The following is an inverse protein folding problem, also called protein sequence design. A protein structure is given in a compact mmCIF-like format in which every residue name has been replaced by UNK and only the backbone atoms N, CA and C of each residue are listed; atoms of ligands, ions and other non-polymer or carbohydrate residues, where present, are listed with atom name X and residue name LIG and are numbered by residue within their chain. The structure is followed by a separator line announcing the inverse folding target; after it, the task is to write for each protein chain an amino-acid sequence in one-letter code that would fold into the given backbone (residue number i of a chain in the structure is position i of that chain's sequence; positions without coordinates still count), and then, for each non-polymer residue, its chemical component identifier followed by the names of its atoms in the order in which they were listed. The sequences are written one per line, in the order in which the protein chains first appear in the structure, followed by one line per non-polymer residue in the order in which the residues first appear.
data_IF_934908107555
#
_entry.id   IF_934908107555
#
_cell.length_a   1.000
_cell.length_b   1.000
_cell.length_c   1.000
_cell.angle_alpha   90.00
_cell.angle_beta   90.00
_cell.angle_gamma   90.00
#
_symmetry.space_group_name_H-M   'P 1'
#
loop_
_entity.id
_entity.type
_entity.pdbx_description
1 polymer ?
#
# COMPACT_ATOMS: atom_id res chain seq x y z
N UNK A 1 -16.59 16.81 12.32
CA UNK A 1 -16.29 17.99 11.92
C UNK A 1 -15.52 19.22 13.31
N UNK A 2 -14.06 18.71 13.12
CA UNK A 2 -13.42 19.67 13.91
C UNK A 2 -11.99 19.35 13.23
N UNK A 3 -11.63 19.22 12.10
CA UNK A 3 -10.54 18.77 11.41
C UNK A 3 -10.59 19.67 10.71
N UNK A 4 -11.28 20.52 10.01
CA UNK A 4 -10.77 21.05 8.51
C UNK A 4 -10.79 22.57 8.54
N UNK A 5 -10.10 23.02 9.10
CA UNK A 5 -9.40 24.74 9.89
C UNK A 5 -7.82 24.95 9.48
N UNK A 6 -6.87 24.18 8.62
CA UNK A 6 -5.82 24.43 8.75
C UNK A 6 -5.21 24.35 7.45
N UNK A 7 -5.38 25.22 6.31
CA UNK A 7 -4.84 24.85 5.28
C UNK A 7 -5.17 26.08 4.32
N UNK A 8 -4.49 26.97 4.98
CA UNK A 8 -4.41 28.71 3.97
C UNK A 8 -2.93 29.10 4.77
N UNK A 9 -1.79 29.56 3.64
CA UNK A 9 -0.71 29.76 4.06
C UNK A 9 0.51 29.18 4.19
N UNK A 10 0.81 28.63 3.32
CA UNK A 10 2.48 29.51 3.13
C UNK A 10 3.07 29.20 1.71
N UNK A 11 2.77 30.32 0.74
CA UNK A 11 4.06 30.52 -0.47
C UNK A 11 4.89 31.67 -0.03
N UNK A 12 6.02 31.45 -0.16
CA UNK A 12 7.39 32.33 -0.53
C UNK A 12 8.59 31.08 -1.12
N UNK A 13 8.72 32.01 -2.27
CA UNK A 13 10.15 31.64 -2.50
C UNK A 13 11.07 32.12 -1.84
N UNK A 14 12.26 31.27 -1.45
CA UNK A 14 13.31 32.06 -1.34
C UNK A 14 14.63 31.50 -1.76
N UNK A 15 14.84 32.53 -2.80
CA UNK A 15 16.08 32.46 -3.72
C UNK A 15 17.50 33.17 -2.61
N UNK A 16 18.07 31.99 -2.11
CA UNK A 16 19.19 32.76 -1.35
C UNK A 16 20.60 32.37 -2.03
N UNK A 17 21.54 33.16 -2.72
CA UNK A 17 22.67 32.85 -3.58
C UNK A 17 23.56 33.23 -2.61
N UNK A 18 24.74 31.84 -1.91
CA UNK A 18 25.33 32.05 -1.05
C UNK A 18 26.93 31.55 -2.16
N UNK A 19 27.70 32.95 -1.72
CA UNK A 19 29.15 32.52 -2.47
C UNK A 19 29.72 31.85 -1.50
N UNK A 20 30.69 30.97 -2.07
CA UNK A 20 31.44 30.45 -1.42
C UNK A 20 33.09 31.02 -1.06
N UNK A 21 33.34 31.08 0.30
CA UNK A 21 34.75 31.00 0.73
C UNK A 21 35.40 29.82 0.10
N UNK A 22 36.71 29.42 -0.32
CA UNK A 22 37.65 28.58 -0.17
C UNK A 22 38.65 29.07 0.86
N UNK A 23 38.56 28.29 2.36
CA UNK A 23 39.70 27.86 2.99
C UNK A 23 39.91 27.04 4.00
N UNK A 24 40.88 26.08 3.92
CA UNK A 24 41.01 24.65 4.00
C UNK A 24 41.38 24.67 5.94
N UNK A 25 40.27 23.66 6.60
CA UNK A 25 40.90 23.60 7.37
C UNK A 25 40.70 21.73 7.75
N UNK A 26 41.68 21.07 8.24
CA UNK A 26 41.84 19.56 8.35
C UNK A 26 40.88 19.49 9.37
N UNK A 27 39.46 19.28 9.29
CA UNK A 27 38.85 18.56 10.21
C UNK A 27 38.12 17.44 9.79
N UNK A 28 38.36 16.20 10.48
CA UNK A 28 38.27 14.73 10.20
C UNK A 28 36.03 14.68 9.95
N UNK A 29 36.11 15.18 8.91
CA UNK A 29 34.41 14.86 8.70
C UNK A 29 34.10 13.29 8.18
N UNK A 30 34.35 12.16 8.96
CA UNK A 30 33.28 11.14 8.43
C UNK A 30 32.55 11.43 8.45
N UNK A 31 31.89 11.64 6.97
CA UNK A 31 30.69 11.50 6.53
C UNK A 31 29.93 10.26 6.55
N UNK A 32 28.84 10.28 7.87
CA UNK A 32 28.22 9.29 8.41
C UNK A 32 27.54 9.16 7.36
N UNK A 33 27.59 7.66 6.73
CA UNK A 33 27.04 7.23 5.22
C UNK A 33 25.32 7.03 6.18
N UNK A 34 24.55 7.38 5.56
CA UNK A 34 23.39 7.23 5.65
C UNK A 34 22.98 5.91 5.26
N UNK A 35 22.22 5.62 6.17
CA UNK A 35 21.46 4.23 6.03
C UNK A 35 20.30 3.81 5.82
N UNK A 36 20.47 3.44 4.50
CA UNK A 36 18.52 3.44 3.92
C UNK A 36 18.02 2.08 4.32
N UNK A 37 18.54 1.21 5.03
CA UNK A 37 18.24 -0.18 5.32
C UNK A 37 17.93 0.06 6.87
N UNK A 38 16.45 -0.90 6.79
CA UNK A 38 15.84 -1.08 8.35
C UNK A 38 16.77 -2.03 9.47
N UNK A 39 17.06 -1.66 10.42
CA UNK A 39 17.54 -2.77 11.38
C UNK A 39 16.76 -4.49 11.12
N UNK A 40 17.94 -5.10 11.48
CA UNK A 40 17.49 -6.61 11.42
C UNK A 40 17.33 -7.46 12.67
N UNK A 41 16.50 -6.20 13.47
CA UNK A 41 16.32 -6.90 14.88
C UNK A 41 14.79 -7.33 14.70
N UNK A 42 13.80 -6.98 13.65
CA UNK A 42 12.17 -6.83 13.73
C UNK A 42 12.24 -7.77 12.45
N UNK A 43 11.49 -8.77 12.20
CA UNK A 43 10.74 -9.12 10.90
C UNK A 43 9.05 -9.37 10.37
N UNK A 44 8.59 -8.54 9.66
CA UNK A 44 7.04 -8.40 9.67
C UNK A 44 6.65 -10.22 9.62
N UNK A 45 5.27 -10.40 10.01
CA UNK A 45 5.22 -11.84 10.12
C UNK A 45 3.82 -11.79 9.05
N UNK A 46 2.71 -10.93 9.64
CA UNK A 46 1.53 -10.71 8.71
C UNK A 46 0.85 -9.27 8.86
N UNK A 47 0.18 -8.78 7.86
CA UNK A 47 -0.55 -7.63 8.13
C UNK A 47 -2.03 -7.75 8.09
N UNK A 48 -2.65 -7.11 8.85
CA UNK A 48 -3.92 -7.09 8.41
C UNK A 48 -4.29 -5.38 7.90
N UNK A 49 -4.89 -4.98 6.86
CA UNK A 49 -4.52 -3.33 6.51
C UNK A 49 -6.41 -3.45 5.85
N UNK A 50 -6.62 -2.14 6.65
CA UNK A 50 -8.06 -1.71 6.42
C UNK A 50 -8.14 -0.63 5.86
N UNK A 51 -8.47 -0.23 4.75
CA UNK A 51 -8.29 1.07 4.03
C UNK A 51 -9.32 1.42 3.47
N UNK A 52 -10.14 2.91 3.83
CA UNK A 52 -11.24 4.03 3.64
C UNK A 52 -10.78 4.78 2.53
N UNK A 53 -10.85 4.49 0.84
CA UNK A 53 -10.65 5.74 0.22
C UNK A 53 -11.64 6.33 0.31
N UNK A 54 -11.25 7.62 -0.28
CA UNK A 54 -12.21 9.04 -0.06
C UNK A 54 -11.65 9.39 -1.90
N UNK A 55 -12.75 8.97 -2.89
CA UNK A 55 -12.41 8.90 -4.40
C UNK A 55 -13.46 10.11 -4.65
N UNK A 56 -13.71 11.27 -4.09
CA UNK A 56 -14.85 12.58 -4.70
C UNK A 56 -14.27 13.69 -4.60
N UNK A 57 -14.60 14.13 -5.96
CA UNK A 57 -13.62 15.32 -5.85
C UNK A 57 -13.47 16.44 -5.09
N UNK A 58 -12.52 17.21 -4.58
CA UNK A 58 -12.05 17.67 -3.64
C UNK A 58 -11.86 17.24 -1.77
N UNK A 59 -11.59 15.81 -2.20
CA UNK A 59 -11.37 14.42 -1.07
C UNK A 59 -10.99 13.40 -1.67
N UNK A 60 -9.50 13.44 -1.93
CA UNK A 60 -8.57 12.12 -2.11
C UNK A 60 -7.59 11.84 -1.16
N UNK A 61 -8.22 11.58 -0.23
CA UNK A 61 -7.46 11.05 0.94
C UNK A 61 -8.02 9.67 0.84
N UNK A 62 -6.99 8.77 2.24
CA UNK A 62 -7.88 7.89 2.63
C UNK A 62 -7.34 7.49 3.97
N UNK A 63 -8.51 7.05 4.86
CA UNK A 63 -8.19 6.69 6.40
C UNK A 63 -7.77 5.25 6.15
N UNK A 64 -6.23 5.17 6.93
CA UNK A 64 -6.20 3.43 7.47
C UNK A 64 -5.40 3.12 8.16
N UNK A 65 -5.85 1.77 8.70
CA UNK A 65 -5.28 1.07 9.83
C UNK A 65 -4.94 -0.07 9.55
N UNK A 66 -3.24 -0.15 10.04
CA UNK A 66 -2.60 -1.72 10.13
C UNK A 66 -2.39 -2.01 11.38
N UNK A 67 -2.79 -3.59 11.42
CA UNK A 67 -2.46 -4.40 12.40
C UNK A 67 -1.34 -5.20 12.07
N UNK A 68 0.00 -5.15 12.37
CA UNK A 68 1.17 -5.73 11.66
C UNK A 68 1.30 -6.67 13.50
N UNK A 69 1.50 -8.28 12.65
CA UNK A 69 1.93 -8.66 13.35
C UNK A 69 3.79 -8.96 13.45
N UNK A 70 4.11 -8.88 14.14
CA UNK A 70 5.79 -8.64 14.09
C UNK A 70 6.58 -9.59 15.23
N UNK A 71 7.71 -10.23 14.80
CA UNK A 71 8.76 -10.85 15.68
C UNK A 71 9.99 -10.18 15.90
N UNK A 72 9.90 -10.16 17.00
CA UNK A 72 11.45 -9.54 17.87
C UNK A 72 12.29 -10.29 17.37
N UNK A 73 13.24 -10.36 16.90
CA UNK A 73 14.53 -11.48 16.75
C UNK A 73 15.48 -10.87 17.25
N UNK A 74 15.63 -9.83 17.78
CA UNK A 74 16.92 -9.37 18.95
C UNK A 74 16.48 -8.10 19.96
N UNK A 75 16.58 -8.69 20.93
CA UNK A 75 16.43 -7.86 22.37
C UNK A 75 16.36 -6.14 22.07
N UNK A 76 15.15 -5.42 22.11
CA UNK A 76 15.61 -3.69 21.49
C UNK A 76 14.42 -2.98 21.95
N UNK A 77 15.32 -1.26 21.95
CA UNK A 77 13.82 -0.53 22.66
C UNK A 77 13.15 0.29 21.68
N UNK A 78 13.52 0.40 20.49
CA UNK A 78 12.86 0.83 19.34
C UNK A 78 12.39 0.31 18.42
N UNK A 79 11.53 0.18 17.67
CA UNK A 79 10.97 -0.42 16.32
C UNK A 79 11.26 0.92 15.36
N UNK A 80 11.71 -0.18 13.73
CA UNK A 80 12.13 0.95 12.58
C UNK A 80 11.32 0.37 11.35
N UNK A 81 10.44 0.98 10.45
CA UNK A 81 9.64 0.91 9.61
C UNK A 81 9.64 1.79 8.60
N UNK A 82 9.76 1.59 7.46
CA UNK A 82 9.19 2.81 6.36
C UNK A 82 7.58 3.14 6.70
N UNK A 83 7.69 4.23 5.72
CA UNK A 83 6.43 5.40 5.66
C UNK A 83 6.99 6.66 5.00
N UNK A 84 6.15 7.05 4.09
CA UNK A 84 6.41 8.43 3.04
C UNK A 84 4.54 8.90 3.18
N UNK A 85 4.34 9.88 2.94
CA UNK A 85 3.71 11.14 2.65
C UNK A 85 2.50 10.65 3.42
N UNK A 86 2.22 10.28 4.42
CA UNK A 86 1.31 9.68 5.35
C UNK A 86 1.26 9.96 7.15
N UNK A 87 0.33 10.67 7.17
CA UNK A 87 -0.04 11.39 8.83
C UNK A 87 -0.69 10.36 10.06
N UNK A 88 -0.02 9.83 10.60
CA UNK A 88 -0.44 8.79 11.61
C UNK A 88 -0.90 9.40 12.58
N UNK A 89 -1.54 9.07 13.27
CA UNK A 89 -2.27 9.36 14.54
C UNK A 89 -1.85 8.69 15.59
N UNK A 90 -0.67 9.36 16.38
CA UNK A 90 0.37 9.04 16.95
C UNK A 90 -0.15 8.55 18.36
N UNK A 91 -1.22 8.97 19.05
CA UNK A 91 -1.96 8.81 20.24
C UNK A 91 -3.02 7.36 20.15
N UNK A 92 -3.16 6.40 18.82
CA UNK A 92 -3.61 5.91 18.73
C UNK A 92 -2.65 4.32 17.90
N UNK A 93 -1.44 4.66 18.01
CA UNK A 93 -0.45 3.68 17.95
C UNK A 93 0.03 2.94 19.00
N UNK A 94 -0.25 1.75 19.12
CA UNK A 94 0.13 0.72 20.48
C UNK A 94 0.94 -0.58 19.80
N UNK A 95 1.76 -1.03 20.99
CA UNK A 95 2.17 -2.42 20.75
C UNK A 95 1.67 -3.40 21.26
N UNK A 96 1.19 -4.34 21.18
CA UNK A 96 1.06 -5.40 22.51
C UNK A 96 1.72 -7.24 22.09
N UNK A 97 2.36 -7.25 23.26
CA UNK A 97 2.92 -8.85 23.44
C UNK A 97 1.83 -9.79 23.47
N UNK A 98 2.61 -10.81 23.46
CA UNK A 98 1.84 -12.49 23.67
C UNK A 98 1.23 -12.34 24.91
N UNK A 99 1.28 -11.93 25.88
CA UNK A 99 0.67 -11.28 27.64
C UNK A 99 -0.10 -10.78 27.72
N UNK A 100 -0.63 -9.76 26.83
CA UNK A 100 -1.42 -8.75 26.62
C UNK A 100 -0.94 -7.41 27.02
N UNK A 101 0.18 -6.93 27.85
CA UNK A 101 1.16 -5.95 28.29
C UNK A 101 1.07 -5.27 27.10
N UNK A 102 1.04 -3.91 27.02
CA UNK A 102 0.46 -2.99 26.11
C UNK A 102 1.83 -1.63 26.43
N UNK A 103 2.58 -1.64 25.85
CA UNK A 103 3.28 -0.90 25.34
C UNK A 103 3.34 0.03 24.31
N UNK A 104 3.41 1.48 25.01
CA UNK A 104 3.25 2.88 23.95
C UNK A 104 4.23 3.41 23.31
N UNK A 105 4.75 4.50 22.44
CA UNK A 105 5.91 4.42 21.86
C UNK A 105 6.07 5.75 22.18
N UNK A 106 7.42 5.93 23.09
CA UNK A 106 7.67 7.61 23.76
C UNK A 106 7.32 8.65 22.32
N UNK A 107 7.72 8.41 21.10
CA UNK A 107 7.68 9.24 20.29
C UNK A 107 7.66 8.52 18.91
N UNK A 108 7.41 9.35 18.06
CA UNK A 108 7.45 8.86 16.71
C UNK A 108 8.52 9.67 15.69
N UNK A 109 9.47 9.27 15.84
CA UNK A 109 10.54 10.24 15.45
C UNK A 109 10.43 10.01 13.56
N UNK A 110 10.40 10.63 12.90
CA UNK A 110 10.18 10.73 11.37
C UNK A 110 11.96 11.27 10.43
N UNK A 111 12.35 10.72 10.05
CA UNK A 111 13.48 10.40 9.03
C UNK A 111 12.84 10.92 7.37
N UNK A 112 12.80 12.16 7.36
CA UNK A 112 12.13 12.62 5.83
C UNK A 112 13.57 11.72 4.53
N UNK A 113 14.79 11.81 4.95
CA UNK A 113 15.94 11.75 4.41
C UNK A 113 15.61 9.93 3.90
N UNK A 114 15.56 8.86 4.90
CA UNK A 114 15.91 7.27 4.75
C UNK A 114 14.41 7.34 4.42
N UNK A 115 13.24 7.69 4.68
CA UNK A 115 12.33 7.61 4.74
C UNK A 115 11.38 6.00 5.99
N UNK A 116 12.07 6.57 6.97
CA UNK A 116 12.47 5.84 8.35
C UNK A 116 11.35 6.07 9.36
N UNK A 117 10.39 5.83 10.04
CA UNK A 117 9.53 6.04 11.16
C UNK A 117 10.70 5.13 12.55
N UNK A 118 11.21 5.66 13.13
CA UNK A 118 11.33 5.16 14.73
C UNK A 118 10.48 5.44 15.45
N UNK A 119 10.16 4.53 16.43
CA UNK A 119 9.32 4.41 17.65
C UNK A 119 10.31 3.84 18.93
N UNK A 120 10.31 4.79 19.66
CA UNK A 120 11.23 4.24 21.17
C UNK A 120 10.08 3.78 21.93
N UNK A 121 10.85 3.05 23.08
CA UNK A 121 9.92 2.76 23.74
C UNK A 121 10.82 2.73 25.31
N UNK A 122 9.54 2.73 26.33
CA UNK A 122 10.72 2.98 28.04
C UNK A 122 11.48 1.73 28.14
N UNK A 123 10.99 0.78 27.83
CA UNK A 123 11.07 -0.72 28.24
C UNK A 123 12.22 -1.21 26.96
N UNK A 124 12.69 -1.90 27.44
CA UNK A 124 13.12 -3.30 26.61
C UNK A 124 12.53 -4.18 26.26
N UNK A 125 12.42 -4.18 24.74
CA UNK A 125 11.08 -5.31 23.83
C UNK A 125 12.15 -6.75 24.14
N UNK A 126 11.44 -7.75 24.63
CA UNK A 126 11.82 -8.99 24.58
C UNK A 126 11.78 -9.41 23.28
N UNK A 127 13.04 -10.91 23.11
CA UNK A 127 12.51 -11.20 21.74
C UNK A 127 11.09 -12.10 21.88
N UNK A 128 10.23 -11.65 20.92
CA UNK A 128 8.69 -12.69 21.08
C UNK A 128 7.82 -11.80 19.64
N UNK A 129 6.87 -12.16 19.54
CA UNK A 129 5.76 -11.53 18.99
C UNK A 129 4.79 -10.70 18.89
N UNK A 130 4.70 -10.03 18.65
CA UNK A 130 3.64 -8.84 19.00
C UNK A 130 3.13 -8.01 18.01
N UNK A 131 2.18 -7.37 18.39
CA UNK A 131 1.05 -6.88 17.55
C UNK A 131 1.33 -5.12 17.53
N UNK A 132 1.74 -4.55 16.33
CA UNK A 132 1.89 -3.31 16.65
C UNK A 132 0.31 -2.44 15.50
N UNK A 133 -0.14 -1.81 16.27
CA UNK A 133 -1.36 -1.39 15.46
C UNK A 133 -1.11 0.28 15.33
N UNK A 134 -1.77 0.74 13.90
CA UNK A 134 -1.02 2.12 13.76
C UNK A 134 -2.18 2.67 12.92
N UNK A 135 -2.68 3.77 13.00
CA UNK A 135 -3.56 4.41 12.23
C UNK A 135 -2.89 5.55 11.54
N UNK A 136 -3.71 5.68 10.42
CA UNK A 136 -3.09 7.07 9.65
C UNK A 136 -4.27 7.35 8.39
N UNK A 137 -4.03 8.56 8.09
CA UNK A 137 -4.47 9.46 6.93
C UNK A 137 -3.53 9.82 5.82
N UNK A 138 -3.66 9.23 4.68
CA UNK A 138 -2.87 9.10 3.44
C UNK A 138 -3.48 9.97 2.20
N UNK A 139 -2.61 10.08 0.95
CA UNK A 139 -2.97 11.31 0.24
C UNK A 139 -3.44 9.76 -0.76
N UNK A 140 -4.35 9.74 -1.76
CA UNK A 140 -4.35 9.47 -3.57
C UNK A 140 -3.76 10.53 -3.94
N UNK A 141 -2.17 10.37 -4.18
CA UNK A 141 -1.94 11.17 -4.85
C UNK A 141 -1.90 11.24 -6.14
N UNK A 142 -1.52 11.73 -7.51
CA UNK A 142 -1.67 11.96 -8.94
C UNK A 142 -0.15 11.22 -9.40
N UNK A 143 0.67 10.90 -8.90
CA UNK A 143 1.89 10.78 -9.36
C UNK A 143 2.25 9.06 -10.03
N UNK A 144 1.10 8.63 -9.67
CA UNK A 144 0.93 7.08 -10.30
C UNK A 144 1.84 5.97 -9.05
N UNK A 145 2.24 6.95 -8.58
CA UNK A 145 3.04 5.69 -7.24
C UNK A 145 2.42 5.50 -6.06
N UNK A 146 2.39 4.74 -5.16
CA UNK A 146 1.65 4.35 -4.02
C UNK A 146 0.12 3.96 -4.25
N UNK A 147 -0.80 4.73 -3.24
CA UNK A 147 -2.18 4.79 -3.56
C UNK A 147 -2.44 5.60 -3.87
N UNK A 148 -2.61 5.76 -5.61
CA UNK A 148 -2.99 6.85 -6.22
C UNK A 148 -4.09 7.20 -6.96
N UNK A 149 -4.74 8.18 -7.20
CA UNK A 149 -6.30 8.22 -8.19
C UNK A 149 -5.70 8.33 -9.52
N UNK A 150 -6.64 7.87 -10.34
CA UNK A 150 -6.44 8.23 -11.63
C UNK A 150 -8.39 8.29 -12.20
N UNK A 151 -8.28 9.34 -13.44
CA UNK A 151 -9.14 9.10 -14.46
C UNK A 151 -10.09 9.10 -15.13
N UNK A 152 -10.73 8.54 -15.79
CA UNK A 152 -11.35 8.81 -17.43
C UNK A 152 -12.42 9.38 -17.33
N UNK A 153 -12.86 9.76 -18.89
CA UNK A 153 -13.54 10.56 -19.55
C UNK A 153 -15.01 9.02 -20.03
N UNK A 154 -16.17 8.96 -19.56
CA UNK A 154 -17.01 7.90 -19.85
C UNK A 154 -17.83 8.14 -21.14
N UNK A 155 -18.54 7.29 -21.89
CA UNK A 155 -19.50 7.79 -22.83
C UNK A 155 -20.56 9.02 -22.77
N UNK A 156 -20.55 9.62 -21.55
CA UNK A 156 -21.42 10.46 -21.26
C UNK A 156 -20.86 12.00 -20.96
N UNK A 157 -19.54 11.65 -20.95
CA UNK A 157 -18.55 13.27 -20.79
C UNK A 157 -18.18 13.52 -19.68
N UNK A 158 -18.71 12.81 -18.90
CA UNK A 158 -18.25 12.43 -17.12
C UNK A 158 -16.63 12.24 -16.83
N UNK A 159 -16.12 12.82 -15.89
CA UNK A 159 -14.95 12.68 -15.46
C UNK A 159 -15.26 11.56 -14.29
N UNK A 160 -14.84 10.36 -14.21
CA UNK A 160 -15.04 9.59 -13.59
C UNK A 160 -13.16 8.89 -12.95
N UNK A 161 -13.56 8.85 -11.72
CA UNK A 161 -12.51 8.99 -10.54
C UNK A 161 -12.08 7.41 -10.14
N UNK A 162 -11.23 6.56 -9.89
CA UNK A 162 -10.77 5.32 -9.07
C UNK A 162 -9.24 5.49 -8.61
N UNK A 163 -9.09 4.45 -7.63
CA UNK A 163 -7.82 4.65 -7.16
C UNK A 163 -7.33 3.47 -7.48
N UNK A 164 -6.06 3.29 -7.53
CA UNK A 164 -5.12 1.82 -7.96
C UNK A 164 -3.65 2.18 -7.28
N UNK A 165 -3.14 0.95 -6.99
CA UNK A 165 -2.19 0.80 -6.05
C UNK A 165 -0.71 0.32 -7.42
N UNK A 166 0.32 1.33 -7.05
CA UNK A 166 1.17 0.48 -7.35
C UNK A 166 2.98 1.06 -6.92
N UNK A 167 3.50 -0.42 -6.29
CA UNK A 167 4.44 -0.33 -4.56
C UNK A 167 5.32 -0.59 -5.02
N UNK A 168 5.95 -1.07 -6.21
CA UNK A 168 7.64 -1.36 -6.74
C UNK A 168 7.79 0.14 -7.27
N UNK A 169 9.42 0.12 -6.91
CA UNK A 169 9.93 -0.12 -6.19
C UNK A 169 9.91 -0.38 -4.40
N UNK A 170 9.57 0.86 -3.88
CA UNK A 170 9.57 1.64 -2.88
C UNK A 170 8.42 2.08 -1.89
N UNK A 171 7.41 2.03 -2.67
CA UNK A 171 5.96 2.81 -2.32
C UNK A 171 4.83 2.59 -1.91
N UNK A 172 5.17 0.78 -1.26
CA UNK A 172 3.90 0.86 -0.44
C UNK A 172 4.31 1.25 0.77
N UNK A 173 4.89 1.99 1.16
CA UNK A 173 5.31 2.80 2.19
C UNK A 173 4.62 4.16 2.23
N UNK A 174 3.77 4.38 0.79
CA UNK A 174 3.34 5.53 1.11
C UNK A 174 1.64 5.11 1.25
N UNK A 175 1.30 3.98 0.85
CA UNK A 175 -0.08 3.58 1.24
C UNK A 175 -0.56 3.13 2.73
N UNK A 176 0.82 2.33 3.21
CA UNK A 176 0.69 1.73 4.74
C UNK A 176 1.89 1.79 5.34
N UNK A 177 2.57 1.83 6.78
CA UNK A 177 3.22 2.00 7.16
C UNK A 177 3.89 0.22 7.16
N UNK A 178 5.27 0.50 7.06
CA UNK A 178 5.69 -1.23 6.70
C UNK A 178 7.19 -1.60 6.60
N UNK A 179 7.71 -2.52 6.69
CA UNK A 179 9.02 -2.81 6.88
C UNK A 179 9.12 -3.03 4.99
N UNK A 180 9.06 -2.51 4.17
CA UNK A 180 9.59 -2.22 2.83
C UNK A 180 10.25 -2.09 1.87
N UNK A 181 11.27 -3.56 2.63
CA UNK A 181 12.23 -4.45 1.85
C UNK A 181 11.56 -5.74 1.20
N UNK A 182 11.56 -6.16 0.14
CA UNK A 182 11.66 -6.95 -0.49
C UNK A 182 11.72 -8.43 0.29
N UNK A 183 13.06 -8.66 1.23
CA UNK A 183 13.41 -9.53 1.50
C UNK A 183 12.25 -10.06 2.97
N UNK A 184 11.65 -9.41 3.61
CA UNK A 184 10.97 -8.68 4.43
C UNK A 184 9.36 -9.41 4.27
N UNK A 185 9.24 -10.85 3.65
CA UNK A 185 7.98 -11.07 3.18
C UNK A 185 7.21 -11.25 4.52
N UNK A 186 5.52 -11.07 4.00
CA UNK A 186 4.39 -11.47 5.24
C UNK A 186 3.65 -11.90 4.27
N UNK A 187 2.23 -12.08 5.41
CA UNK A 187 0.92 -12.50 4.80
C UNK A 187 -0.03 -11.38 4.91
N UNK A 188 -0.90 -11.06 3.99
CA UNK A 188 -1.73 -10.05 4.28
C UNK A 188 -3.19 -9.87 4.06
N UNK A 189 -3.80 -9.45 4.81
CA UNK A 189 -5.40 -9.48 4.78
C UNK A 189 -5.31 -7.99 4.84
N UNK A 190 -6.45 -7.81 3.50
CA UNK A 190 -6.97 -6.27 2.62
C UNK A 190 -8.29 -6.22 3.50
N UNK A 191 -8.88 -4.70 3.38
CA UNK A 191 -10.15 -4.44 3.82
C UNK A 191 -10.29 -3.54 3.13
N UNK A 192 -11.52 -3.08 2.23
CA UNK A 192 -11.83 -1.94 1.82
C UNK A 192 -12.80 -1.38 1.84
N UNK A 193 -12.80 -0.62 2.69
CA UNK A 193 -14.42 0.16 2.78
C UNK A 193 -14.92 1.44 1.29
N UNK A 194 -15.82 0.87 0.72
CA UNK A 194 -15.82 1.57 -0.47
C UNK A 194 -18.06 1.96 -0.91
N UNK A 195 -18.15 2.72 -1.72
CA UNK A 195 -19.41 3.25 -2.26
C UNK A 195 -19.56 2.06 -2.52
N UNK A 196 -20.86 1.73 -2.93
CA UNK A 196 -21.51 0.72 -3.55
C UNK A 196 -21.15 0.73 -5.03
N UNK A 197 -21.79 1.63 -5.13
CA UNK A 197 -21.31 1.74 -7.21
C UNK A 197 -19.71 1.77 -7.64
N UNK A 198 -18.85 1.47 -6.92
CA UNK A 198 -17.42 1.03 -6.90
C UNK A 198 -17.21 -0.55 -6.29
N UNK A 199 -16.26 -1.14 -7.28
CA UNK A 199 -15.72 -2.60 -6.69
C UNK A 199 -14.65 -2.35 -6.42
N UNK A 200 -14.31 -3.01 -5.04
CA UNK A 200 -12.46 -3.47 -4.93
C UNK A 200 -12.02 -5.05 -5.24
N UNK A 201 -11.08 -4.65 -5.78
CA UNK A 201 -10.20 -5.64 -6.57
C UNK A 201 -9.04 -5.67 -5.73
N UNK A 202 -8.50 -6.89 -5.18
CA UNK A 202 -6.95 -6.85 -4.68
C UNK A 202 -6.69 -8.13 -5.09
N UNK A 203 -5.24 -8.66 -4.36
CA UNK A 203 -4.69 -9.71 -4.35
C UNK A 203 -5.43 -10.90 -4.63
N UNK A 204 -6.41 -11.17 -3.81
CA UNK A 204 -6.91 -12.37 -3.26
C UNK A 204 -8.35 -12.54 -3.49
N UNK A 205 -9.32 -13.29 -4.06
CA UNK A 205 -10.64 -13.60 -3.76
C UNK A 205 -11.33 -12.83 -2.72
N UNK A 206 -12.65 -12.24 -2.95
CA UNK A 206 -13.49 -11.65 -2.18
C UNK A 206 -13.63 -12.64 -0.92
N UNK A 207 -13.13 -13.00 0.09
CA UNK A 207 -14.00 -13.85 1.55
C UNK A 207 -15.19 -13.46 1.73
N UNK A 208 -15.86 -12.28 2.07
CA UNK A 208 -16.65 -11.37 2.90
C UNK A 208 -16.88 -9.93 1.63
N UNK A 209 -18.32 -9.71 1.79
CA UNK A 209 -18.79 -8.27 2.13
C UNK A 209 -19.70 -8.18 3.04
N UNK A 210 -19.87 -6.65 3.69
CA UNK A 210 -20.63 -6.69 4.51
C UNK A 210 -20.92 -5.20 4.43
N UNK A 211 -22.53 -4.93 4.43
CA UNK A 211 -22.98 -3.26 4.43
C UNK A 211 -22.79 -2.52 5.53
N UNK A 212 -22.32 -1.01 5.23
CA UNK A 212 -21.91 -0.53 6.34
C UNK A 212 -23.26 1.01 5.49
N UNK A 213 -22.91 2.38 6.60
CA UNK A 213 -23.46 3.39 6.58
C UNK A 213 -23.24 4.04 5.33
N UNK A 214 -24.31 5.03 4.62
CA UNK A 214 -24.18 6.34 3.93
C UNK A 214 -23.82 5.12 2.82
N UNK A 215 -24.47 4.66 2.42
CA UNK A 215 -24.16 3.78 0.78
C UNK A 215 -22.84 2.94 0.77
N UNK A 216 -22.26 2.99 1.26
CA UNK A 216 -20.80 2.13 1.56
C UNK A 216 -21.08 0.66 2.04
N UNK A 217 -19.93 0.21 1.84
CA UNK A 217 -19.53 -1.12 2.40
C UNK A 217 -18.12 -1.88 2.14
N UNK A 218 -18.06 -2.91 3.33
CA UNK A 218 -16.71 -3.41 3.00
C UNK A 218 -16.60 -4.27 2.14
N UNK A 219 -15.77 -4.17 1.80
CA UNK A 219 -15.09 -5.86 0.73
C UNK A 219 -13.68 -6.39 1.48
N UNK A 220 -13.44 -7.50 1.95
CA UNK A 220 -12.99 -8.27 2.98
C UNK A 220 -11.84 -9.74 1.90
N UNK A 221 -11.13 -9.70 1.71
CA UNK A 221 -10.33 -10.30 0.66
C UNK A 221 -9.14 -11.76 1.95
N UNK A 222 -9.27 -12.27 1.04
CA UNK A 222 -8.75 -13.72 1.99
C UNK A 222 -6.89 -13.45 2.17
N UNK A 223 -6.19 -14.17 3.15
CA UNK A 223 -5.38 -13.77 3.31
C UNK A 223 -4.04 -14.28 1.96
N UNK A 224 -3.18 -13.69 1.86
CA UNK A 224 -1.99 -13.47 0.42
C UNK A 224 -1.34 -15.20 1.14
N UNK A 225 -0.42 -15.34 0.27
CA UNK A 225 0.51 -16.27 0.36
C UNK A 225 1.83 -15.03 0.92
N UNK A 226 2.59 -16.27 1.53
CA UNK A 226 3.91 -15.07 2.08
C UNK A 226 4.74 -14.39 0.73
N UNK A 227 4.28 -13.42 0.63
CA UNK A 227 4.99 -12.46 -0.30
C UNK A 227 5.44 -11.08 0.08
N UNK A 228 6.27 -10.22 -0.92
CA UNK A 228 6.64 -9.43 0.11
C UNK A 228 5.73 -7.76 -0.71
N UNK A 229 6.39 -6.97 -0.09
CA UNK A 229 5.32 -5.46 0.02
C UNK A 229 4.81 -5.16 -0.87
N UNK A 230 5.93 -4.79 -1.86
CA UNK A 230 5.89 -4.34 -3.49
C UNK A 230 4.41 -5.16 -4.27
N UNK A 231 4.36 -6.13 -4.15
CA UNK A 231 3.42 -6.76 -4.93
C UNK A 231 2.10 -7.14 -4.34
N UNK A 232 1.60 -6.27 -3.27
CA UNK A 232 0.59 -5.63 -2.85
C UNK A 232 -0.33 -4.95 -3.48
N UNK A 233 -1.48 -5.41 -3.88
CA UNK A 233 -1.98 -4.44 -4.99
C UNK A 233 -3.69 -4.44 -4.38
N UNK A 234 -4.05 -2.85 -4.93
CA UNK A 234 -5.99 -3.03 -4.97
C UNK A 234 -6.01 -2.05 -5.70
N UNK A 235 -7.28 -1.76 -6.05
CA UNK A 235 -8.14 -1.17 -6.98
C UNK A 235 -9.32 -0.86 -6.56
N UNK A 236 -9.73 0.40 -6.67
CA UNK A 236 -11.30 0.75 -6.21
C UNK A 236 -11.90 1.29 -7.26
N UNK A 237 -12.71 0.88 -8.16
CA UNK A 237 -13.32 1.61 -9.73
C UNK A 237 -14.65 1.37 -9.81
N UNK A 238 -14.86 1.79 -10.86
CA UNK A 238 -16.52 1.33 -11.92
C UNK A 238 -16.45 0.22 -12.76
N UNK A 239 -15.49 -0.70 -12.21
CA UNK A 239 -15.52 -1.56 -14.04
C UNK A 239 -15.63 -2.75 -13.65
N UNK A 240 -16.46 -3.52 -14.54
CA UNK A 240 -16.65 -4.44 -15.04
C UNK A 240 -15.95 -5.72 -15.25
N UNK A 241 -16.24 -6.32 -14.85
CA UNK A 241 -15.69 -8.09 -14.40
C UNK A 241 -16.08 -8.81 -15.86
N UNK A 242 -15.64 -9.47 -17.24
CA UNK A 242 -15.10 -10.85 -17.65
C UNK A 242 -14.29 -11.73 -17.17
N UNK A 243 -15.24 -12.73 -16.09
CA UNK A 243 -14.73 -13.81 -16.27
C UNK A 243 -14.52 -15.30 -17.00
N UNK A 244 -13.67 -15.83 -17.29
CA UNK A 244 -13.34 -16.75 -17.65
C UNK A 244 -14.57 -18.15 -17.52
N UNK A 245 -14.79 -18.93 -18.28
CA UNK A 245 -15.75 -20.18 -17.76
C UNK A 245 -15.70 -20.66 -16.24
N UNK A 246 -14.41 -21.00 -15.68
CA UNK A 246 -14.16 -21.16 -14.46
C UNK A 246 -14.27 -20.46 -13.18
N UNK A 247 -14.17 -19.11 -14.17
CA UNK A 247 -13.53 -17.85 -12.85
C UNK A 247 -12.58 -17.42 -12.48
N UNK A 248 -11.30 -18.50 -12.56
CA UNK A 248 -10.30 -18.50 -12.14
C UNK A 248 -9.09 -17.10 -12.49
N UNK A 249 -9.68 -16.56 -13.78
CA UNK A 249 -8.94 -15.96 -14.57
C UNK A 249 -10.07 -14.63 -15.26
N UNK A 250 -9.91 -13.44 -14.44
CA UNK A 250 -10.65 -12.14 -14.82
C UNK A 250 -10.51 -11.09 -15.49
N UNK A 251 -11.38 -10.77 -16.66
CA UNK A 251 -10.61 -9.42 -17.21
C UNK A 251 -11.34 -8.26 -16.38
N UNK A 252 -10.53 -7.19 -15.94
CA UNK A 252 -11.22 -5.58 -15.37
C UNK A 252 -11.19 -4.57 -16.25
N UNK A 253 -12.32 -4.01 -16.80
CA UNK A 253 -11.96 -2.80 -17.41
C UNK A 253 -13.10 -2.48 -17.51
N UNK A 254 -13.11 -0.68 -17.88
CA UNK A 254 -14.19 0.11 -18.47
C UNK A 254 -15.31 -0.73 -19.25
N UNK A 255 -16.51 -0.60 -18.77
CA UNK A 255 -17.63 -0.98 -19.34
C UNK A 255 -17.18 -1.11 -21.02
N UNK A 256 -17.18 0.05 -21.52
CA UNK A 256 -16.83 0.30 -22.97
C UNK A 256 -15.52 -0.20 -23.56
N UNK A 257 -14.93 -0.76 -22.70
CA UNK A 257 -13.93 -2.21 -23.41
C UNK A 257 -13.95 -3.84 -23.02
N UNK A 258 -15.18 -3.32 -22.38
CA UNK A 258 -15.83 -5.35 -22.39
C UNK A 258 -15.55 -6.06 -23.24
N UNK A 259 -16.10 -5.72 -24.59
CA UNK A 259 -15.62 -6.51 -25.82
C UNK A 259 -14.38 -6.50 -26.27
N UNK A 260 -13.68 -5.80 -26.05
CA UNK A 260 -12.32 -6.02 -26.45
C UNK A 260 -11.75 -6.89 -25.87
N UNK A 261 -11.82 -7.16 -24.40
CA UNK A 261 -10.86 -7.62 -23.42
C UNK A 261 -11.33 -9.61 -23.53
N UNK A 262 -12.20 -9.82 -24.46
CA UNK A 262 -11.70 -11.39 -25.27
C UNK A 262 -10.45 -11.99 -25.61
N UNK A 263 -10.00 -10.98 -26.44
CA UNK A 263 -8.20 -11.31 -26.79
C UNK A 263 -7.64 -11.33 -26.07
N UNK A 264 -7.29 -10.63 -25.15
CA UNK A 264 -6.33 -10.15 -23.91
C UNK A 264 -6.44 -11.67 -22.67
N UNK A 265 -7.77 -11.77 -22.84
CA UNK A 265 -8.05 -12.99 -22.39
C UNK A 265 -7.51 -14.06 -22.44
N UNK A 266 -7.92 -14.58 -23.83
CA UNK A 266 -7.51 -15.76 -24.56
C UNK A 266 -5.76 -16.11 -24.13
N UNK A 267 -5.42 -14.96 -24.18
CA UNK A 267 -3.61 -14.75 -24.53
C UNK A 267 -3.00 -14.96 -22.85
N UNK A 268 -4.09 -14.52 -21.77
CA UNK A 268 -3.73 -14.81 -20.44
C UNK A 268 -3.60 -16.06 -20.00
N UNK A 269 -4.54 -16.98 -20.80
CA UNK A 269 -5.08 -18.21 -20.63
C UNK A 269 -4.09 -19.33 -20.99
N UNK A 270 -3.55 -19.12 -22.81
CA UNK A 270 -2.81 -19.50 -22.92
C UNK A 270 -1.37 -19.53 -22.23
N UNK A 271 -1.05 -18.06 -22.21
CA UNK A 271 0.13 -18.12 -21.44
C UNK A 271 0.16 -19.12 -19.90
N UNK A 272 -1.04 -18.81 -19.37
CA UNK A 272 -1.34 -19.16 -18.01
C UNK A 272 -0.37 -20.77 -18.28
N UNK A 273 -1.35 -21.55 -19.13
CA UNK A 273 -1.13 -23.11 -19.58
C UNK A 273 0.19 -23.41 -20.12
N UNK A 274 0.78 -22.29 -20.82
CA UNK A 274 2.15 -22.63 -21.41
C UNK A 274 3.13 -22.84 -19.98
N UNK A 275 3.04 -21.72 -19.36
CA UNK A 275 4.02 -21.36 -17.82
C UNK A 275 3.70 -22.08 -16.87
N UNK A 276 2.72 -22.67 -16.53
CA UNK A 276 2.30 -23.98 -16.07
C UNK A 276 2.87 -25.20 -16.15
N UNK A 277 2.92 -25.49 -17.57
CA UNK A 277 3.60 -26.57 -18.10
C UNK A 277 5.01 -26.63 -18.02
N UNK A 278 5.64 -25.65 -18.35
CA UNK A 278 6.74 -25.34 -18.08
C UNK A 278 7.62 -25.41 -17.30
N UNK A 279 6.69 -24.97 -16.26
CA UNK A 279 7.58 -24.75 -14.76
C UNK A 279 7.46 -25.61 -14.05
N UNK A 280 6.60 -26.69 -14.38
CA UNK A 280 5.89 -27.64 -13.84
C UNK A 280 5.12 -27.62 -12.03
N UNK A 281 5.12 -26.59 -12.09
CA UNK A 281 4.43 -25.87 -10.76
C UNK A 281 3.20 -26.42 -10.08
N UNK A 282 3.09 -26.91 -9.18
CA UNK A 282 1.94 -26.99 -8.09
C UNK A 282 0.86 -26.42 -7.74
N UNK A 283 1.87 -25.04 -7.55
CA UNK A 283 1.23 -23.79 -7.12
C UNK A 283 0.23 -23.48 -7.28
N UNK A 284 -0.69 -23.39 -6.71
CA UNK A 284 -2.85 -22.81 -7.02
C UNK A 284 -2.61 -21.16 -6.81
N UNK A 285 -2.77 -20.92 -7.53
CA UNK A 285 -3.24 -19.40 -7.34
C UNK A 285 -4.58 -19.43 -7.72
N UNK A 286 -5.18 -18.95 -6.46
CA UNK A 286 -7.08 -18.64 -6.67
C UNK A 286 -7.56 -18.20 -7.48
N UNK A 287 -7.05 -17.13 -8.14
CA UNK A 287 -7.84 -16.61 -8.99
C UNK A 287 -6.43 -15.56 -9.65
N UNK A 288 -6.79 -14.70 -10.83
CA UNK A 288 -5.44 -14.33 -11.74
C UNK A 288 -6.71 -13.35 -12.35
N UNK A 289 -6.44 -11.84 -11.55
CA UNK A 289 -7.11 -10.81 -12.21
C UNK A 289 -6.69 -9.95 -12.86
N UNK A 290 -6.61 -9.80 -14.39
CA UNK A 290 -6.07 -8.66 -15.29
C UNK A 290 -6.80 -7.26 -15.14
N UNK A 291 -6.37 -6.27 -14.90
CA UNK A 291 -7.09 -4.74 -14.80
C UNK A 291 -6.23 -3.83 -15.60
N UNK A 292 -7.18 -2.95 -16.69
CA UNK A 292 -6.50 -2.03 -17.37
C UNK A 292 -7.13 -0.61 -16.31
N UNK A 293 -6.36 0.10 -16.25
CA UNK A 293 -6.22 1.47 -15.96
C UNK A 293 -5.69 2.39 -16.93
N UNK A 294 -6.34 3.48 -16.58
CA UNK A 294 -6.15 4.66 -17.85
C UNK A 294 -5.09 5.25 -17.87
N UNK A 295 -4.16 4.84 -16.71
CA UNK A 295 -2.71 5.50 -16.95
C UNK A 295 -1.92 4.68 -15.37
N UNK A 296 -0.94 4.05 -15.87
CA UNK A 296 0.69 3.91 -14.69
C UNK A 296 1.28 3.84 -15.50
N UNK A 297 2.46 4.35 -14.39
CA UNK A 297 3.95 4.70 -15.17
C UNK A 297 5.11 3.86 -15.59
N UNK A 298 4.52 2.47 -15.28
CA UNK A 298 4.87 1.02 -16.13
C UNK A 298 4.05 0.92 -17.55
N UNK A 299 4.33 -0.18 -17.95
CA UNK A 299 3.23 -0.82 -19.10
C UNK A 299 2.71 -1.66 -18.41
N UNK A 300 3.18 -2.32 -17.53
CA UNK A 300 2.45 -3.16 -16.33
C UNK A 300 2.84 -3.96 -15.36
N UNK A 301 2.07 -3.98 -14.39
CA UNK A 301 2.99 -4.84 -12.77
C UNK A 301 1.90 -5.96 -12.12
N UNK A 302 3.08 -6.28 -11.96
CA UNK A 302 3.19 -8.25 -11.89
C UNK A 302 2.59 -8.54 -10.47
N UNK A 303 1.54 -7.62 -9.90
CA UNK A 303 1.24 -7.58 -8.37
C UNK A 303 0.59 -9.33 -8.22
N UNK A 304 0.62 -9.87 -7.58
CA UNK A 304 0.44 -11.28 -7.35
C UNK A 304 -1.36 -11.59 -7.45
N UNK A 305 -1.65 -12.55 -8.30
CA UNK A 305 -3.15 -12.44 -8.72
C UNK A 305 -4.14 -11.32 -8.95
N UNK A 306 -3.34 -9.80 -9.14
CA UNK A 306 -4.03 -8.61 -9.35
C UNK A 306 -3.07 -8.32 -10.69
N UNK A 307 -2.96 -8.65 -11.71
CA UNK A 307 -2.00 -8.11 -12.52
C UNK A 307 -2.33 -6.75 -13.59
N UNK A 308 -1.99 -5.59 -13.33
CA UNK A 308 -2.25 -4.17 -13.57
C UNK A 308 -1.52 -3.81 -14.84
N UNK A 309 -2.29 -2.88 -16.11
CA UNK A 309 -2.10 -2.56 -17.51
C UNK A 309 -2.99 -1.31 -17.61
N UNK A 310 -1.85 -0.74 -18.33
CA UNK A 310 -1.97 0.63 -18.85
C UNK A 310 -2.70 0.47 -20.43
#
# INVERSE_FOLDING_TARGET
MAFLKILANVGLLFTVVTTLPIDGDSGNNSIATINYRLPDNVVPVHYNIELIPYIVENNFTFDGKSYITIEICRATRDLSLHMLDLMINETATSLVDSDTVIYTPIAHNYDNETEILTLPFDDELSIGIYNLTIQYVGILNNDLYGFFRTSYVNENGNKVWLAASHFEPTWARRAFPCWDEPALKATFNISIKHHRNYTAVSNMPILDQSDDEDDTMWTHFDTTPLMSTYLVAFVVSDYVQIPNEDKTLNMWCRSALARHSKFAQEIALKAREILTRYTNTTVKVPKMDHLAVPQLTAGAMENWGLIIYK
#
